data_IF_377200102608
#
_entry.id   IF_377200102608
#
_cell.length_a   1.000
_cell.length_b   1.000
_cell.length_c   1.000
_cell.angle_alpha   90.00
_cell.angle_beta   90.00
_cell.angle_gamma   90.00
#
_symmetry.space_group_name_H-M   'P 1'
#
loop_
_entity.id
_entity.type
_entity.pdbx_description
1 polymer ?
#
# COMPACT_ATOMS: atom_id res chain seq x y z
N UNK A 1 -7.69 41.04 27.22
CA UNK A 1 -8.88 40.77 26.60
C UNK A 1 -8.12 39.32 25.84
N UNK A 2 -8.49 38.11 25.68
CA UNK A 2 -7.99 37.11 25.53
C UNK A 2 -8.37 36.15 23.94
N UNK A 3 -7.31 36.10 23.04
CA UNK A 3 -7.82 35.19 22.47
C UNK A 3 -8.08 33.87 21.82
N UNK A 4 -9.54 34.41 21.75
CA UNK A 4 -9.98 33.02 21.80
C UNK A 4 -10.36 32.20 20.18
N UNK A 5 -8.77 32.11 19.77
CA UNK A 5 -8.70 31.07 18.19
C UNK A 5 -9.60 30.13 18.38
N UNK A 6 -10.55 30.06 17.28
CA UNK A 6 -11.64 29.31 16.73
C UNK A 6 -10.58 28.29 15.66
N UNK A 7 -9.66 27.12 16.96
CA UNK A 7 -9.32 25.90 15.81
C UNK A 7 -10.11 25.50 15.68
N UNK A 8 -10.37 25.43 14.68
CA UNK A 8 -11.32 24.52 13.55
C UNK A 8 -10.34 22.67 14.20
N UNK A 9 -10.92 22.26 14.78
CA UNK A 9 -10.69 21.12 15.22
C UNK A 9 -11.26 19.85 13.90
N UNK A 10 -10.81 20.66 12.57
CA UNK A 10 -11.62 19.23 11.64
C UNK A 10 -10.40 17.99 12.21
N UNK A 11 -11.53 17.03 12.63
CA UNK A 11 -11.39 15.59 12.69
C UNK A 11 -10.64 15.58 11.47
N UNK A 12 -9.24 14.74 11.47
CA UNK A 12 -8.23 14.20 10.83
C UNK A 12 -8.72 13.30 11.26
N UNK A 13 -10.16 12.64 10.03
CA UNK A 13 -9.67 10.82 9.82
C UNK A 13 -8.95 10.78 9.75
N UNK A 14 -8.48 9.78 10.14
CA UNK A 14 -7.24 9.01 9.99
C UNK A 14 -7.05 8.62 8.69
N UNK A 15 -5.72 9.26 7.86
CA UNK A 15 -5.50 9.58 6.31
C UNK A 15 -5.52 7.62 5.92
N UNK A 16 -7.42 6.76 5.96
CA UNK A 16 -7.26 5.57 5.24
C UNK A 16 -6.93 5.59 3.95
N UNK A 17 -6.67 4.25 3.71
CA UNK A 17 -6.35 4.07 2.60
C UNK A 17 -7.24 4.77 1.64
N UNK A 18 -7.06 5.38 0.21
CA UNK A 18 -7.91 6.06 -0.56
C UNK A 18 -7.79 4.90 -1.60
N UNK A 19 -8.93 5.17 -2.87
CA UNK A 19 -9.45 4.50 -3.28
C UNK A 19 -8.20 4.24 -4.52
N UNK A 20 -7.23 5.84 -4.77
CA UNK A 20 -6.12 5.51 -5.52
C UNK A 20 -5.03 4.67 -4.99
N UNK A 21 -5.18 4.21 -3.88
CA UNK A 21 -3.81 3.81 -3.64
C UNK A 21 -4.40 2.37 -3.53
N UNK A 22 -5.41 1.62 -3.65
CA UNK A 22 -5.68 0.53 -4.05
C UNK A 22 -5.43 0.57 -5.22
N UNK A 23 -5.88 1.55 -6.10
CA UNK A 23 -5.84 1.07 -7.69
C UNK A 23 -4.53 1.05 -8.49
N UNK A 24 -3.70 2.41 -7.34
CA UNK A 24 -2.00 2.19 -7.71
C UNK A 24 -1.81 0.44 -7.27
N UNK A 25 -2.06 -0.09 -6.19
CA UNK A 25 -1.27 -0.92 -6.04
C UNK A 25 -1.80 -2.31 -7.45
N UNK A 26 -3.05 -2.30 -7.34
CA UNK A 26 -3.90 -3.32 -8.40
C UNK A 26 -2.46 -2.79 -9.73
N UNK A 27 -2.51 -1.69 -9.68
CA UNK A 27 -1.78 -1.67 -11.48
C UNK A 27 -0.67 -1.86 -11.35
N UNK A 28 0.15 -1.80 -10.52
CA UNK A 28 1.52 -2.19 -9.86
C UNK A 28 1.94 -3.61 -9.70
N UNK A 29 0.66 -4.52 -9.84
CA UNK A 29 0.77 -6.24 -9.52
C UNK A 29 0.48 -6.65 -11.11
N UNK A 30 -0.19 -6.09 -11.68
CA UNK A 30 -0.60 -6.65 -13.11
C UNK A 30 0.94 -6.04 -13.80
N UNK A 31 1.39 -4.88 -13.37
CA UNK A 31 2.71 -4.57 -14.46
C UNK A 31 3.73 -5.53 -13.89
N UNK A 32 3.72 -6.15 -13.17
CA UNK A 32 4.13 -7.01 -12.72
C UNK A 32 4.12 -8.69 -13.31
N UNK A 33 3.14 -8.54 -13.75
CA UNK A 33 2.54 -9.72 -14.45
C UNK A 33 2.02 -10.71 -13.52
N UNK A 34 1.71 -10.42 -12.36
CA UNK A 34 0.71 -11.24 -10.93
C UNK A 34 -0.62 -11.32 -11.33
N UNK A 35 -1.16 -12.11 -11.43
CA UNK A 35 -2.62 -12.44 -11.41
C UNK A 35 -3.36 -11.84 -10.31
N UNK A 36 -3.92 -10.88 -10.02
CA UNK A 36 -4.67 -10.61 -8.83
C UNK A 36 -6.09 -11.19 -8.74
N UNK A 37 -5.89 -11.97 -7.83
CA UNK A 37 -6.97 -12.52 -7.31
C UNK A 37 -8.08 -11.75 -6.50
N UNK A 38 -7.63 -11.32 -5.20
CA UNK A 38 -8.22 -10.33 -4.00
C UNK A 38 -7.35 -9.58 -3.43
N UNK A 39 -7.96 -8.40 -2.97
CA UNK A 39 -7.39 -6.80 -2.68
C UNK A 39 -7.70 -6.69 -1.63
N UNK A 40 -7.18 -7.19 -0.12
CA UNK A 40 -7.37 -6.42 1.01
C UNK A 40 -6.67 -5.04 1.37
N UNK A 41 -7.79 -4.23 1.22
CA UNK A 41 -7.26 -2.54 2.11
C UNK A 41 -7.44 -2.51 3.93
N UNK A 42 -6.40 -2.47 4.48
CA UNK A 42 -6.57 -2.30 5.81
C UNK A 42 -6.05 -1.06 6.15
N UNK A 43 -6.32 -0.28 7.14
CA UNK A 43 -5.84 0.51 7.80
C UNK A 43 -4.02 1.24 7.58
N UNK A 44 -3.43 -0.33 7.80
CA UNK A 44 -1.97 -0.52 7.34
C UNK A 44 -1.47 -0.52 6.17
N UNK A 45 -2.59 -0.68 5.17
CA UNK A 45 -1.58 -0.73 3.81
C UNK A 45 -2.95 -1.69 3.14
N UNK A 46 -2.05 -1.82 1.36
CA UNK A 46 -3.20 -2.56 0.14
C UNK A 46 -2.51 -4.00 0.53
N UNK A 47 -2.58 -5.12 0.73
CA UNK A 47 -2.63 -6.54 0.14
C UNK A 47 -2.94 -7.24 -1.06
N UNK A 48 -2.37 -7.54 -1.98
CA UNK A 48 -2.86 -8.24 -3.04
C UNK A 48 -1.93 -9.49 -2.91
N UNK A 49 -3.61 -10.49 -3.09
CA UNK A 49 -3.59 -11.75 -3.26
C UNK A 49 -3.31 -12.82 -4.57
N UNK A 50 -2.36 -12.79 -4.93
CA UNK A 50 -2.36 -13.46 -6.41
C UNK A 50 -3.12 -14.97 -6.20
N UNK A 51 -3.37 -15.48 -7.71
CA UNK A 51 -3.30 -16.93 -7.90
C UNK A 51 -1.91 -17.60 -8.35
N UNK A 52 -1.53 -18.23 -7.86
CA UNK A 52 -0.13 -19.06 -8.30
C UNK A 52 -0.85 -20.15 -9.38
N UNK A 53 -0.64 -19.52 -10.62
CA UNK A 53 0.01 -20.73 -11.60
C UNK A 53 1.38 -19.95 -12.34
N UNK A 54 2.44 -19.85 -11.20
CA UNK A 54 3.93 -19.39 -11.64
C UNK A 54 4.59 -19.62 -10.33
N UNK A 55 5.78 -20.47 -10.76
CA UNK A 55 7.05 -20.08 -9.76
C UNK A 55 7.32 -18.32 -9.50
N UNK A 56 7.06 -18.24 -8.32
CA UNK A 56 7.50 -16.73 -7.99
C UNK A 56 9.06 -16.75 -7.76
N UNK A 57 10.17 -16.95 -8.88
CA UNK A 57 10.94 -16.88 -9.03
C UNK A 57 11.49 -15.48 -7.88
N UNK A 58 11.52 -15.78 -6.53
CA UNK A 58 12.00 -15.02 -5.58
C UNK A 58 13.40 -14.88 -5.82
N UNK A 59 13.77 -13.86 -7.25
CA UNK A 59 14.85 -12.83 -7.08
C UNK A 59 14.70 -11.61 -6.48
N UNK A 60 14.49 -12.10 -4.63
CA UNK A 60 14.07 -10.53 -4.29
C UNK A 60 15.03 -9.36 -4.57
N UNK A 61 15.11 -8.26 -5.40
CA UNK A 61 16.00 -7.60 -5.57
C UNK A 61 16.32 -6.46 -4.13
N UNK A 62 15.63 -6.46 -3.08
CA UNK A 62 15.91 -6.43 -1.68
C UNK A 62 16.97 -7.40 -1.10
N UNK A 63 17.46 -8.48 -1.69
CA UNK A 63 18.32 -9.41 -1.00
C UNK A 63 19.97 -8.45 -1.11
N UNK A 64 20.24 -7.91 -2.24
CA UNK A 64 21.22 -6.86 -2.82
C UNK A 64 20.84 -5.81 -1.51
N UNK A 65 20.46 -5.25 -1.30
CA UNK A 65 20.48 -4.11 -0.65
C UNK A 65 21.06 -4.13 0.78
N UNK A 66 20.88 -5.66 1.57
CA UNK A 66 21.22 -5.83 2.59
C UNK A 66 22.91 -7.17 2.93
N UNK A 67 23.76 -6.73 1.79
CA UNK A 67 24.51 -7.81 1.45
C UNK A 67 26.18 -6.84 0.97
N UNK A 68 26.54 -5.51 1.44
CA UNK A 68 27.73 -4.94 2.02
C UNK A 68 27.76 -4.79 3.23
N UNK A 69 28.00 -5.83 3.89
CA UNK A 69 28.58 -5.92 5.34
C UNK A 69 29.62 -6.84 5.34
#
# INVERSE_FOLDING_TARGET
MSTAQTETRRRARSPGIRQSDIARAIRGALQAGMEVREVIATKDGVRIISGASGSASLSNSWDEVLGDG
#
